data_IF_305514300740
#
_entry.id   IF_305514300740
#
_cell.length_a   1.000
_cell.length_b   1.000
_cell.length_c   1.000
_cell.angle_alpha   90.00
_cell.angle_beta   90.00
_cell.angle_gamma   90.00
#
_symmetry.space_group_name_H-M   'P 1'
#
loop_
_entity.id
_entity.type
_entity.pdbx_description
1 polymer ?
#
# COMPACT_ATOMS: atom_id res chain seq x y z
N UNK A 1 -15.21 -13.02 23.44
CA UNK A 1 -14.35 -13.58 23.14
C UNK A 1 -13.64 -12.60 22.26
N UNK A 2 -12.25 -12.28 22.09
CA UNK A 2 -11.63 -11.52 22.06
C UNK A 2 -11.46 -11.35 20.19
N UNK A 3 -12.38 -10.58 19.48
CA UNK A 3 -12.17 -10.86 18.14
C UNK A 3 -11.01 -10.79 17.55
N UNK A 4 -10.68 -11.76 16.70
CA UNK A 4 -9.07 -11.87 16.18
C UNK A 4 -9.23 -10.88 14.75
N UNK A 5 -8.67 -9.64 15.10
CA UNK A 5 -8.32 -8.64 14.05
C UNK A 5 -7.14 -8.72 13.54
N UNK A 6 -7.53 -8.72 11.90
CA UNK A 6 -6.95 -8.26 10.67
C UNK A 6 -6.31 -6.97 10.96
N UNK A 7 -5.34 -6.19 11.25
CA UNK A 7 -4.93 -4.60 10.96
C UNK A 7 -4.53 -4.33 9.41
N UNK A 8 -4.61 -3.47 8.57
CA UNK A 8 -4.06 -3.46 7.67
C UNK A 8 -3.75 -1.45 7.71
N UNK A 9 -2.25 -1.42 7.42
CA UNK A 9 -1.51 -0.27 6.87
C UNK A 9 -1.61 -0.13 6.00
N UNK A 10 -1.80 1.16 5.23
CA UNK A 10 -1.91 1.54 3.83
C UNK A 10 -1.23 2.67 3.49
N UNK A 11 -0.17 2.77 2.88
CA UNK A 11 0.00 4.08 1.90
C UNK A 11 0.55 4.22 1.00
N UNK A 12 0.31 5.23 0.10
CA UNK A 12 0.51 5.64 -1.38
C UNK A 12 1.00 6.59 -1.43
N UNK A 13 2.27 7.12 -3.05
CA UNK A 13 2.30 8.07 -3.08
C UNK A 13 3.02 7.94 -4.87
N UNK A 14 2.79 8.70 -5.30
CA UNK A 14 2.63 9.74 -7.10
C UNK A 14 3.61 10.47 -7.23
N UNK A 15 4.67 10.19 -7.99
CA UNK A 15 5.53 11.64 -8.44
C UNK A 15 5.43 11.69 -9.55
N UNK A 16 6.09 13.32 -9.72
CA UNK A 16 5.17 13.81 -11.35
C UNK A 16 3.58 13.81 -11.21
N UNK A 17 2.89 14.13 -10.35
CA UNK A 17 1.60 14.17 -10.29
C UNK A 17 1.09 15.49 -11.40
N UNK A 18 0.24 15.06 -12.72
CA UNK A 18 -0.05 15.85 -14.10
C UNK A 18 1.12 16.15 -14.83
N UNK A 19 2.15 15.03 -14.87
CA UNK A 19 3.07 14.71 -15.98
C UNK A 19 2.61 13.33 -16.35
N UNK A 20 2.86 13.54 -17.65
CA UNK A 20 2.41 12.11 -19.35
C UNK A 20 3.34 10.72 -18.60
N UNK A 21 3.85 11.17 -17.90
CA UNK A 21 5.17 9.86 -17.30
C UNK A 21 5.21 9.60 -15.43
N UNK A 22 3.70 9.98 -15.02
CA UNK A 22 4.26 9.64 -13.69
C UNK A 22 4.01 8.50 -13.50
N UNK A 23 4.56 8.13 -11.99
CA UNK A 23 5.13 7.06 -11.38
C UNK A 23 4.09 7.10 -9.93
N UNK A 24 3.19 6.07 -9.65
CA UNK A 24 2.67 5.96 -8.70
C UNK A 24 3.24 4.78 -7.80
N UNK A 25 3.34 4.58 -6.45
CA UNK A 25 3.67 3.81 -5.81
C UNK A 25 2.35 3.21 -4.84
N UNK A 26 2.07 1.98 -4.65
CA UNK A 26 1.48 1.83 -3.33
C UNK A 26 2.07 0.66 -2.47
N UNK A 27 1.72 0.64 -0.97
CA UNK A 27 2.27 -0.06 -0.12
C UNK A 27 1.18 -0.97 0.80
N UNK A 28 1.05 -1.65 1.36
CA UNK A 28 0.28 -2.40 2.45
C UNK A 28 1.12 -3.42 3.40
N UNK A 29 0.86 -3.17 4.76
CA UNK A 29 1.28 -3.71 5.73
C UNK A 29 0.22 -4.72 6.62
N UNK A 30 -0.40 -6.17 6.54
CA UNK A 30 -1.10 -6.79 6.96
C UNK A 30 -0.53 -7.21 8.20
N UNK A 31 -1.09 -7.21 9.57
CA UNK A 31 -1.14 -7.68 10.88
C UNK A 31 -2.02 -8.64 11.69
N UNK A 32 -1.43 -9.88 11.63
CA UNK A 32 -2.37 -10.42 11.90
C UNK A 32 -1.36 -11.25 13.64
N UNK A 33 -1.53 -10.98 14.59
CA UNK A 33 -0.88 -11.50 15.87
C UNK A 33 0.77 -11.14 15.80
N UNK A 34 1.51 -12.17 15.59
CA UNK A 34 2.82 -11.85 15.54
C UNK A 34 3.69 -11.90 14.36
N UNK A 35 2.38 -11.97 13.45
CA UNK A 35 2.89 -12.77 11.77
C UNK A 35 2.27 -11.01 11.15
N UNK A 36 3.42 -10.25 10.33
CA UNK A 36 2.95 -8.91 9.31
C UNK A 36 3.38 -9.77 7.58
N UNK A 37 2.74 -9.30 6.71
CA UNK A 37 2.87 -9.49 5.43
C UNK A 37 2.62 -8.46 5.14
N UNK A 38 3.90 -7.71 4.20
CA UNK A 38 4.18 -6.58 3.28
C UNK A 38 3.35 -7.19 1.78
N UNK A 39 2.65 -5.98 1.21
CA UNK A 39 2.28 -5.91 0.09
C UNK A 39 2.90 -4.69 -0.78
N UNK A 40 3.19 -4.41 -2.31
CA UNK A 40 3.51 -3.38 -2.71
C UNK A 40 3.45 -3.81 -4.26
N UNK A 41 2.98 -2.33 -4.61
CA UNK A 41 3.39 -2.21 -6.35
C UNK A 41 3.18 -1.12 -6.31
N UNK A 42 3.79 -0.64 -7.58
CA UNK A 42 3.84 0.42 -8.86
C UNK A 42 3.38 0.43 -10.06
N UNK A 43 2.83 1.29 -10.91
CA UNK A 43 2.49 1.45 -12.08
C UNK A 43 3.25 2.50 -12.71
N UNK A 44 3.29 3.13 -13.99
CA UNK A 44 3.68 4.34 -14.73
C UNK A 44 2.49 4.35 -15.29
N UNK A 45 2.16 6.03 -15.10
CA UNK A 45 0.68 6.62 -15.56
C UNK A 45 -0.26 6.45 -14.78
N UNK A 46 -0.06 6.51 -13.48
CA UNK A 46 -1.24 6.19 -12.55
C UNK A 46 -1.94 8.29 -12.33
N UNK A 47 -2.93 8.52 -13.43
CA UNK A 47 -3.34 9.62 -13.41
C UNK A 47 -3.89 10.60 -11.81
#
# INVERSE_FOLDING_TARGET
>A
MSQDKIIIYCDGACSGNQFRGNRGGWGAVLKYKDTAKEIWGGEDNTP
#
